data_IF_577414919075
#
_entry.id   IF_577414919075
#
_cell.length_a   1.000
_cell.length_b   1.000
_cell.length_c   1.000
_cell.angle_alpha   90.00
_cell.angle_beta   90.00
_cell.angle_gamma   90.00
#
_symmetry.space_group_name_H-M   'P 1'
#
loop_
_entity.id
_entity.type
_entity.pdbx_description
1 polymer ?
#
# COMPACT_ATOMS: atom_id res chain seq x y z
N UNK A 1 -11.34 -31.19 -79.47
CA UNK A 1 -10.30 -30.93 -78.31
C UNK A 1 -10.30 -29.59 -77.59
N UNK A 2 -11.40 -29.57 -76.67
CA UNK A 2 -11.63 -28.58 -76.00
C UNK A 2 -12.33 -28.43 -75.05
N UNK A 3 -12.66 -29.61 -74.44
CA UNK A 3 -13.85 -29.66 -72.81
C UNK A 3 -13.02 -30.35 -72.09
N UNK A 4 -11.85 -31.15 -72.15
CA UNK A 4 -10.84 -31.59 -71.11
C UNK A 4 -10.16 -30.66 -70.16
N UNK A 5 -10.08 -29.50 -70.04
CA UNK A 5 -8.93 -28.41 -69.47
C UNK A 5 -9.73 -27.64 -68.49
N UNK A 6 -10.94 -27.55 -68.29
CA UNK A 6 -11.46 -26.76 -67.12
C UNK A 6 -11.85 -27.65 -66.63
N UNK A 7 -11.85 -28.81 -66.43
CA UNK A 7 -11.97 -29.63 -64.57
C UNK A 7 -11.13 -29.41 -63.47
N UNK A 8 -9.50 -29.28 -63.98
CA UNK A 8 -8.47 -29.77 -62.71
C UNK A 8 -8.25 -28.72 -62.59
N UNK A 9 -8.70 -27.07 -62.59
CA UNK A 9 -8.74 -26.22 -62.08
C UNK A 9 -8.90 -25.43 -60.62
N UNK A 10 -10.17 -26.09 -60.64
CA UNK A 10 -11.34 -26.44 -58.84
C UNK A 10 -10.71 -27.12 -57.82
N UNK A 11 -10.06 -27.82 -58.31
CA UNK A 11 -9.77 -29.29 -57.56
C UNK A 11 -8.43 -29.00 -56.46
N UNK A 12 -7.90 -27.81 -56.29
CA UNK A 12 -6.58 -27.65 -55.71
C UNK A 12 -6.39 -26.13 -54.94
N UNK A 13 -7.96 -25.99 -54.77
CA UNK A 13 -8.49 -24.33 -53.92
C UNK A 13 -8.93 -24.79 -52.47
N UNK A 14 -9.36 -26.19 -52.34
CA UNK A 14 -10.15 -26.62 -50.80
C UNK A 14 -9.24 -27.21 -50.06
N UNK A 15 -8.02 -27.18 -49.81
CA UNK A 15 -7.33 -27.83 -49.55
C UNK A 15 -6.50 -27.13 -48.10
N UNK A 16 -6.04 -25.45 -48.20
CA UNK A 16 -5.86 -24.37 -47.27
C UNK A 16 -6.42 -23.97 -46.54
N UNK A 17 -7.84 -24.73 -46.05
CA UNK A 17 -8.68 -24.03 -44.57
C UNK A 17 -8.48 -25.20 -44.22
N UNK A 18 -7.06 -25.66 -43.48
CA UNK A 18 -6.68 -26.21 -42.03
C UNK A 18 -6.46 -25.41 -41.00
N UNK A 19 -7.43 -25.44 -40.54
CA UNK A 19 -7.22 -24.89 -38.69
C UNK A 19 -6.23 -24.40 -37.83
N UNK A 20 -7.01 -22.59 -38.15
CA UNK A 20 -5.98 -21.99 -37.10
C UNK A 20 -6.36 -22.53 -36.10
N UNK A 21 -5.45 -23.10 -35.08
CA UNK A 21 -5.75 -23.57 -33.82
C UNK A 21 -6.77 -22.95 -32.70
N UNK A 22 -8.27 -23.23 -32.62
CA UNK A 22 -8.56 -22.19 -31.74
C UNK A 22 -7.83 -22.24 -30.53
N UNK A 23 -7.31 -21.05 -30.82
CA UNK A 23 -6.35 -21.07 -29.23
C UNK A 23 -7.47 -20.79 -28.06
N UNK A 24 -7.58 -22.01 -27.19
CA UNK A 24 -8.14 -22.13 -26.32
C UNK A 24 -7.79 -20.87 -25.22
N UNK A 25 -8.70 -20.24 -24.93
CA UNK A 25 -8.73 -19.01 -24.13
C UNK A 25 -8.19 -19.93 -23.34
N UNK A 26 -6.58 -19.63 -22.68
CA UNK A 26 -6.16 -19.94 -21.29
C UNK A 26 -6.61 -19.71 -20.00
N UNK A 27 -6.92 -20.61 -18.96
CA UNK A 27 -7.89 -19.38 -18.04
C UNK A 27 -7.17 -18.45 -17.67
N UNK A 28 -7.45 -17.69 -17.47
CA UNK A 28 -6.89 -16.17 -15.89
C UNK A 28 -5.95 -16.61 -15.08
N UNK A 29 -5.22 -16.22 -14.79
CA UNK A 29 -3.79 -16.41 -13.78
C UNK A 29 -4.62 -15.56 -12.78
N UNK A 30 -5.34 -15.98 -11.43
CA UNK A 30 -6.07 -15.38 -10.63
C UNK A 30 -4.85 -14.62 -9.39
N UNK A 31 -4.83 -13.62 -8.89
CA UNK A 31 -4.17 -13.06 -8.17
C UNK A 31 -5.02 -12.81 -6.77
N UNK A 32 -5.15 -13.13 -5.82
CA UNK A 32 -5.97 -13.16 -4.56
C UNK A 32 -5.65 -11.60 -3.85
N UNK A 33 -7.17 -10.59 -3.82
CA UNK A 33 -6.77 -9.19 -3.13
C UNK A 33 -7.37 -9.13 -2.42
N UNK A 34 -6.81 -8.74 -0.51
CA UNK A 34 -7.62 -8.63 0.35
C UNK A 34 -7.70 -7.14 0.96
N UNK A 35 -8.62 -6.30 1.08
CA UNK A 35 -8.91 -4.78 1.16
C UNK A 35 -9.97 -4.75 2.07
N UNK A 36 -9.93 -3.53 2.91
CA UNK A 36 -10.90 -3.32 3.67
C UNK A 36 -11.73 -2.20 2.63
N UNK A 37 -13.19 -2.97 2.19
CA UNK A 37 -13.97 -1.78 1.10
C UNK A 37 -15.32 -1.86 1.59
N UNK A 38 -15.18 -2.09 2.83
CA UNK A 38 -16.60 -1.62 3.61
C UNK A 38 -16.23 -1.48 5.32
N UNK A 39 -16.63 -0.70 5.86
CA UNK A 39 -16.35 -0.41 7.22
C UNK A 39 -15.39 0.52 7.39
N UNK A 40 -14.80 0.91 8.85
CA UNK A 40 -14.04 2.43 9.26
C UNK A 40 -12.78 3.08 8.21
N UNK A 41 -12.64 2.21 7.12
CA UNK A 41 -11.18 2.83 6.51
C UNK A 41 -11.54 1.96 5.36
N UNK A 42 -12.77 2.03 4.57
CA UNK A 42 -13.20 1.63 3.62
C UNK A 42 -12.68 2.16 2.16
N UNK A 43 -12.55 3.95 2.37
CA UNK A 43 -12.11 4.87 1.35
C UNK A 43 -10.81 4.31 1.14
N UNK A 44 -9.90 4.19 1.68
CA UNK A 44 -8.13 3.76 1.72
C UNK A 44 -8.69 2.42 1.14
N UNK A 45 -9.11 1.63 1.52
CA UNK A 45 -9.09 0.22 0.76
C UNK A 45 -9.27 -0.28 -0.68
N UNK A 46 -10.93 1.25 -0.78
CA UNK A 46 -10.99 1.01 -2.34
C UNK A 46 -10.05 1.89 -3.11
N UNK A 47 -9.78 2.76 -2.05
CA UNK A 47 -8.48 3.34 -3.41
C UNK A 47 -7.37 2.32 -3.56
N UNK A 48 -7.25 1.73 -2.51
CA UNK A 48 -5.82 0.61 -2.91
C UNK A 48 -6.44 -0.56 -4.24
N UNK A 49 -7.64 -0.75 -4.24
CA UNK A 49 -8.33 -1.53 -4.82
C UNK A 49 -8.75 -0.73 -6.19
N UNK A 50 -8.48 0.61 -6.55
CA UNK A 50 -8.76 1.05 -8.20
C UNK A 50 -7.28 1.11 -8.33
N UNK A 51 -6.10 1.06 -7.12
CA UNK A 51 -4.68 1.15 -8.55
C UNK A 51 -4.16 -0.09 -8.28
N UNK A 52 -4.69 -1.41 -7.71
CA UNK A 52 -4.45 -2.70 -7.95
C UNK A 52 -5.53 -2.96 -9.68
N UNK A 53 -6.53 -2.70 -9.95
CA UNK A 53 -7.00 -2.82 -11.24
C UNK A 53 -6.51 -1.64 -12.57
N UNK A 54 -5.76 -0.98 -12.28
CA UNK A 54 -4.89 -0.26 -12.68
C UNK A 54 -3.55 -1.09 -13.14
N UNK A 55 -2.67 -1.83 -12.00
CA UNK A 55 -1.52 -2.41 -12.32
C UNK A 55 -2.26 -3.76 -13.45
N UNK A 56 -3.53 -4.85 -13.18
CA UNK A 56 -3.86 -5.74 -13.36
C UNK A 56 -4.03 -5.26 -15.36
N UNK A 57 -4.49 -4.07 -15.37
CA UNK A 57 -4.97 -3.67 -16.76
C UNK A 57 -3.62 -3.21 -17.76
N UNK A 58 -2.75 -2.61 -17.14
CA UNK A 58 -1.70 -2.50 -17.78
C UNK A 58 -0.97 -3.95 -18.09
N UNK A 59 -0.84 -4.64 -17.07
CA UNK A 59 -0.11 -5.63 -17.46
C UNK A 59 -1.21 -6.77 -18.30
N UNK A 60 -2.03 -6.81 -18.77
CA UNK A 60 -2.82 -7.50 -18.99
C UNK A 60 -2.88 -6.73 -21.00
N UNK A 61 -2.33 -5.32 -20.63
CA UNK A 61 -2.47 -4.66 -21.72
C UNK A 61 -1.03 -4.87 -23.15
N UNK A 62 -0.04 -5.54 -22.17
CA UNK A 62 0.75 -6.16 -22.46
C UNK A 62 0.86 -7.67 -22.84
N UNK A 63 -0.21 -7.94 -22.86
CA UNK A 63 -0.46 -9.68 -22.41
C UNK A 63 -0.45 -10.97 -21.69
N UNK A 64 -0.41 -10.02 -20.25
CA UNK A 64 -0.44 -10.54 -19.27
C UNK A 64 0.60 -11.69 -18.79
N UNK A 65 0.96 -12.64 -17.88
CA UNK A 65 1.49 -13.41 -16.98
C UNK A 65 1.39 -14.86 -17.82
N UNK A 66 2.70 -14.84 -18.45
CA UNK A 66 3.02 -16.62 -18.62
C UNK A 66 2.04 -16.78 -20.33
N UNK A 67 2.09 -15.63 -20.93
CA UNK A 67 0.89 -15.53 -21.97
C UNK A 67 -0.73 -15.82 -21.68
N UNK A 68 -0.61 -15.31 -20.44
CA UNK A 68 -2.78 -15.35 -19.63
C UNK A 68 -2.80 -14.23 -19.70
N UNK A 69 -4.07 -13.43 -19.23
CA UNK A 69 -4.73 -12.55 -18.79
C UNK A 69 -4.17 -12.90 -17.50
N UNK A 70 -4.35 -11.36 -16.27
CA UNK A 70 -4.75 -11.94 -14.75
C UNK A 70 -6.07 -11.57 -14.52
N UNK A 71 -6.58 -11.85 -13.29
CA UNK A 71 -7.84 -11.76 -12.37
C UNK A 71 -7.61 -11.37 -11.43
N UNK A 72 -7.67 -10.63 -11.21
CA UNK A 72 -7.94 -9.62 -9.56
C UNK A 72 -9.20 -10.82 -8.91
N UNK A 73 -8.98 -11.76 -8.02
CA UNK A 73 -10.44 -12.08 -7.12
C UNK A 73 -10.16 -11.12 -5.98
N UNK A 74 -11.15 -10.30 -5.52
CA UNK A 74 -11.00 -9.30 -4.84
C UNK A 74 -12.34 -9.81 -3.66
N UNK A 75 -11.27 -9.18 -1.96
CA UNK A 75 -12.25 -9.71 -1.17
C UNK A 75 -12.28 -9.13 0.02
N UNK A 76 -13.34 -8.47 0.96
CA UNK A 76 -13.81 -7.51 1.61
C UNK A 76 -13.10 -7.99 2.85
N UNK A 77 -12.66 -7.99 3.64
CA UNK A 77 -12.34 -7.72 4.67
C UNK A 77 -12.96 -7.01 5.97
N UNK A 78 -13.67 -6.26 5.10
CA UNK A 78 -14.61 -5.18 6.51
C UNK A 78 -13.91 -4.69 7.06
N UNK A 79 -12.79 -3.94 7.03
CA UNK A 79 -11.53 -3.41 8.43
C UNK A 79 -11.88 -4.30 9.97
N UNK A 80 -11.78 -5.90 9.69
CA UNK A 80 -11.97 -6.98 10.71
C UNK A 80 -11.29 -8.04 10.66
N UNK A 81 -10.32 -8.49 11.87
CA UNK A 81 -9.23 -8.95 11.78
C UNK A 81 -9.90 -10.34 11.28
N UNK A 82 -10.77 -10.87 12.37
CA UNK A 82 -11.13 -12.01 11.50
C UNK A 82 -12.03 -12.39 9.74
N UNK A 83 -12.50 -11.35 9.47
CA UNK A 83 -12.98 -11.13 8.51
C UNK A 83 -11.74 -11.02 7.28
N UNK A 84 -10.72 -10.80 7.43
CA UNK A 84 -9.59 -10.88 6.94
C UNK A 84 -8.68 -12.41 6.86
N UNK A 85 -8.59 -13.03 7.70
CA UNK A 85 -8.12 -14.74 7.95
C UNK A 85 -9.37 -15.05 7.19
N UNK A 86 -10.92 -14.91 7.15
CA UNK A 86 -11.64 -16.16 6.19
C UNK A 86 -11.89 -15.84 4.86
N UNK A 87 -11.12 -14.49 4.52
CA UNK A 87 -10.76 -14.20 3.01
C UNK A 87 -9.98 -14.63 2.56
N UNK A 88 -8.79 -14.59 3.26
CA UNK A 88 -7.34 -15.12 2.61
C UNK A 88 -7.55 -16.77 2.45
N UNK A 89 -8.26 -17.67 3.61
CA UNK A 89 -8.99 -18.68 3.81
C UNK A 89 -10.08 -19.36 2.28
N UNK A 90 -10.66 -18.31 2.03
CA UNK A 90 -11.64 -18.39 0.92
C UNK A 90 -11.03 -18.52 -0.31
N UNK A 91 -9.84 -17.44 -0.37
CA UNK A 91 -8.72 -17.52 -1.54
C UNK A 91 -8.18 -18.36 -2.25
N UNK A 92 -7.42 -19.08 -0.68
CA UNK A 92 -6.68 -19.99 -0.64
C UNK A 92 -7.21 -21.39 -1.23
N UNK A 93 -8.13 -21.72 -0.28
CA UNK A 93 -8.57 -23.29 -0.59
C UNK A 93 -9.51 -23.02 -1.67
N UNK A 94 -10.71 -22.53 -1.55
CA UNK A 94 -11.90 -22.79 -2.79
C UNK A 94 -11.45 -21.86 -4.35
N UNK A 95 -10.70 -20.55 -4.18
CA UNK A 95 -10.03 -20.47 -5.54
C UNK A 95 -8.45 -20.51 -5.87
N UNK A 96 -8.20 -21.10 -5.12
CA UNK A 96 -6.26 -21.33 -5.12
C UNK A 96 -5.93 -20.34 -5.76
N UNK A 97 -6.01 -19.49 -5.66
CA UNK A 97 -4.77 -18.47 -5.99
C UNK A 97 -3.41 -18.78 -5.44
N UNK A 98 -2.50 -18.50 -6.75
CA UNK A 98 -1.21 -18.51 -6.24
C UNK A 98 -0.17 -17.20 -5.34
N UNK A 99 -0.63 -16.34 -5.10
CA UNK A 99 -0.17 -15.46 -4.31
C UNK A 99 -1.53 -14.71 -3.91
N UNK A 100 -1.79 -13.86 -2.84
CA UNK A 100 -2.47 -12.92 -2.06
C UNK A 100 -1.78 -11.60 -2.30
N UNK A 101 -2.52 -10.42 -2.58
CA UNK A 101 -1.86 -9.32 -2.16
C UNK A 101 -2.73 -8.73 -1.08
N UNK A 102 -2.33 -7.76 0.10
CA UNK A 102 -3.68 -7.16 1.30
C UNK A 102 -2.45 -7.19 2.41
N UNK A 103 -3.21 -6.60 3.78
CA UNK A 103 -4.59 -6.77 3.51
C UNK A 103 -4.82 -5.64 4.21
N UNK A 104 -4.23 -4.22 3.54
CA UNK A 104 -3.95 -3.08 4.03
C UNK A 104 -3.52 -2.67 5.73
N UNK A 105 -4.69 -3.23 6.57
CA UNK A 105 -3.99 -2.52 7.89
C UNK A 105 -3.13 -3.92 8.85
N UNK A 106 -2.48 -3.53 9.64
CA UNK A 106 -1.47 -4.61 10.60
C UNK A 106 -2.04 -5.62 11.11
N UNK A 107 -3.23 -5.37 11.68
CA UNK A 107 -4.12 -6.78 12.70
C UNK A 107 -4.90 -7.60 11.79
N UNK A 108 -5.49 -6.72 10.42
CA UNK A 108 -5.90 -7.55 9.27
C UNK A 108 -5.24 -8.17 8.97
N UNK A 109 -3.47 -7.73 8.67
CA UNK A 109 -2.50 -8.77 8.07
C UNK A 109 -2.18 -10.09 8.95
N UNK A 110 -1.59 -9.44 10.34
CA UNK A 110 -1.64 -10.61 11.05
C UNK A 110 -2.32 -11.57 11.51
N UNK A 111 -4.11 -11.30 11.19
CA UNK A 111 -4.61 -12.35 11.39
C UNK A 111 -4.65 -13.50 10.45
N UNK A 112 -4.32 -13.04 8.91
CA UNK A 112 -4.23 -14.11 7.64
C UNK A 112 -3.17 -14.99 7.70
N UNK A 113 -2.02 -14.13 8.54
CA UNK A 113 -0.33 -14.89 8.32
C UNK A 113 -1.08 -16.51 8.63
N UNK A 114 -1.62 -16.78 9.58
CA UNK A 114 -1.09 -17.84 10.49
C UNK A 114 -1.90 -18.96 9.27
N UNK A 115 -3.17 -18.86 8.28
CA UNK A 115 -3.55 -18.94 7.39
C UNK A 115 -2.64 -19.38 5.81
N UNK A 116 -2.04 -18.22 5.74
CA UNK A 116 -0.48 -18.14 4.67
C UNK A 116 0.13 -19.47 4.97
N UNK A 117 0.49 -19.39 6.31
CA UNK A 117 1.25 -20.52 6.54
C UNK A 117 0.93 -22.10 6.23
N UNK A 118 -0.32 -21.94 7.10
CA UNK A 118 -0.82 -23.54 6.95
C UNK A 118 -1.22 -24.13 5.92
N UNK A 119 -1.46 -22.99 4.66
CA UNK A 119 -1.59 -23.27 3.15
C UNK A 119 -0.48 -23.08 2.66
N UNK A 120 0.89 -22.43 2.98
CA UNK A 120 1.68 -22.85 2.14
C UNK A 120 1.59 -21.65 0.41
N UNK A 121 1.19 -20.64 1.17
CA UNK A 121 0.52 -19.30 0.46
C UNK A 121 1.21 -18.35 0.31
N UNK A 122 1.83 -17.28 -0.02
CA UNK A 122 2.46 -16.29 -0.37
C UNK A 122 1.56 -14.77 -0.34
N UNK A 123 2.08 -14.11 0.57
CA UNK A 123 1.43 -12.62 0.47
C UNK A 123 2.40 -11.39 0.30
N UNK A 124 1.78 -10.48 -0.49
CA UNK A 124 2.71 -9.30 -0.72
C UNK A 124 1.97 -8.17 -0.28
N UNK A 125 2.48 -8.18 0.88
CA UNK A 125 2.00 -6.89 2.17
C UNK A 125 2.20 -5.25 1.44
N UNK A 126 1.17 -4.97 0.94
CA UNK A 126 1.45 -3.40 0.25
C UNK A 126 1.37 -2.49 1.20
N UNK A 127 0.83 -2.42 2.35
CA UNK A 127 0.51 -1.16 3.45
C UNK A 127 0.76 -1.45 4.63
N UNK A 128 0.61 -2.55 5.34
CA UNK A 128 0.77 -2.63 6.28
C UNK A 128 2.36 -2.30 7.28
N UNK A 129 2.18 -1.81 8.55
CA UNK A 129 3.39 -1.26 9.11
C UNK A 129 3.82 -1.91 10.00
N UNK A 130 2.95 -2.55 11.14
CA UNK A 130 4.12 -3.30 11.89
C UNK A 130 4.72 -4.28 12.25
N UNK A 131 5.83 -3.58 12.89
CA UNK A 131 7.10 -5.06 12.82
C UNK A 131 7.01 -6.43 12.94
N UNK A 132 6.10 -6.62 13.94
CA UNK A 132 5.28 -8.26 13.93
C UNK A 132 5.59 -8.73 12.71
N UNK A 133 4.86 -8.22 11.70
CA UNK A 133 4.45 -8.86 10.43
C UNK A 133 5.40 -9.78 9.57
N UNK A 134 6.81 -8.59 9.86
CA UNK A 134 8.21 -9.46 9.00
C UNK A 134 9.10 -9.78 10.19
N UNK A 135 8.78 -9.69 11.52
CA UNK A 135 9.79 -9.88 12.39
C UNK A 135 9.79 -11.57 13.04
N UNK A 136 8.16 -11.80 13.61
CA UNK A 136 8.08 -12.81 13.86
C UNK A 136 8.43 -13.91 13.44
N UNK A 137 8.88 -14.14 11.74
CA UNK A 137 8.90 -15.35 11.22
C UNK A 137 7.92 -15.88 10.53
N UNK A 138 7.86 -15.04 9.52
CA UNK A 138 6.61 -16.18 8.39
C UNK A 138 7.12 -16.48 6.91
N UNK A 139 7.88 -17.28 6.53
CA UNK A 139 8.56 -17.56 4.83
C UNK A 139 7.45 -17.10 3.79
N UNK A 140 6.42 -17.28 4.06
CA UNK A 140 5.27 -16.70 3.15
C UNK A 140 4.66 -15.05 3.20
N UNK A 141 5.28 -14.45 3.92
CA UNK A 141 4.92 -12.96 3.73
C UNK A 141 6.71 -12.26 3.13
N UNK A 142 6.07 -11.39 1.86
CA UNK A 142 6.72 -10.24 1.52
C UNK A 142 6.17 -8.98 1.50
N UNK A 143 6.68 -7.84 2.64
CA UNK A 143 6.09 -6.96 2.49
C UNK A 143 7.40 -5.81 1.34
N UNK A 144 5.99 -4.91 0.85
CA UNK A 144 7.15 -3.55 0.16
C UNK A 144 6.86 -2.14 0.64
N UNK A 145 5.91 -1.84 1.84
CA UNK A 145 5.62 -0.99 2.65
C UNK A 145 6.70 -1.09 3.75
N UNK A 146 7.12 0.19 4.05
CA UNK A 146 7.72 0.36 5.09
C UNK A 146 7.43 -0.11 6.46
N UNK A 147 8.08 -0.67 7.29
CA UNK A 147 7.55 -0.58 8.67
C UNK A 147 7.84 0.44 9.24
N UNK A 148 7.05 0.61 10.61
CA UNK A 148 6.95 2.21 11.12
C UNK A 148 8.73 2.20 11.79
N UNK A 149 9.24 1.32 12.50
CA UNK A 149 10.63 2.05 12.63
C UNK A 149 11.73 2.36 10.94
N UNK A 150 11.64 1.58 9.86
CA UNK A 150 11.74 2.08 8.67
C UNK A 150 11.72 3.64 8.54
N UNK A 151 10.15 3.85 9.17
CA UNK A 151 9.33 5.40 8.57
C UNK A 151 10.55 6.52 9.65
N UNK A 152 10.12 5.66 10.83
CA UNK A 152 10.86 6.50 12.15
C UNK A 152 12.22 7.11 11.77
N UNK A 153 13.06 5.92 11.17
CA UNK A 153 14.54 6.35 10.79
C UNK A 153 14.26 7.23 9.52
N UNK A 154 13.73 6.94 8.62
CA UNK A 154 13.56 8.32 7.62
C UNK A 154 13.28 9.53 8.02
N UNK A 155 12.35 9.63 9.15
CA UNK A 155 12.41 11.13 10.16
C UNK A 155 13.95 11.47 10.60
N UNK A 156 14.73 10.65 11.04
CA UNK A 156 15.77 10.77 11.95
C UNK A 156 16.29 11.84 11.41
N UNK A 157 16.81 12.00 10.28
CA UNK A 157 17.70 12.95 9.70
C UNK A 157 16.98 14.43 9.75
N UNK A 158 15.68 14.64 9.73
CA UNK A 158 15.00 15.95 9.31
C UNK A 158 14.39 16.22 11.54
N UNK A 159 14.89 15.62 12.56
CA UNK A 159 14.71 15.69 13.50
C UNK A 159 15.12 17.36 14.35
N UNK A 160 16.13 17.63 13.71
CA UNK A 160 16.58 18.61 13.92
C UNK A 160 15.96 20.06 13.63
N UNK A 161 15.71 19.96 12.00
CA UNK A 161 14.88 20.75 12.06
C UNK A 161 13.68 21.31 11.96
N UNK A 162 12.83 20.08 12.24
CA UNK A 162 12.02 20.22 12.83
C UNK A 162 12.01 21.01 14.38
N UNK A 163 12.97 21.10 15.25
CA UNK A 163 13.45 21.29 16.67
C UNK A 163 12.53 20.40 17.36
N UNK A 164 12.23 18.79 17.37
CA UNK A 164 11.21 18.07 17.84
C UNK A 164 11.99 18.58 19.59
N UNK A 165 11.66 18.13 20.72
CA UNK A 165 11.98 18.30 21.75
C UNK A 165 11.21 17.08 22.09
N UNK A 166 9.73 17.49 22.85
CA UNK A 166 9.01 16.26 23.43
C UNK A 166 7.72 16.52 22.66
N UNK A 167 7.43 15.00 21.92
CA UNK A 167 6.06 14.89 21.04
C UNK A 167 5.03 13.73 22.45
N UNK A 168 3.62 14.49 21.72
CA UNK A 168 2.27 13.46 22.12
C UNK A 168 2.52 12.61 21.23
N UNK A 169 1.27 12.01 21.55
CA UNK A 169 1.03 10.68 20.39
C UNK A 169 -0.41 10.24 20.28
N UNK A 170 -1.20 11.01 19.42
CA UNK A 170 -2.62 10.51 19.20
C UNK A 170 -2.51 9.09 18.15
N UNK A 171 -2.81 8.05 18.73
CA UNK A 171 -2.70 6.74 17.18
C UNK A 171 -4.12 6.33 17.52
N UNK A 172 -4.83 5.44 16.38
CA UNK A 172 -5.57 4.64 16.23
C UNK A 172 -5.37 3.12 16.97
N UNK A 173 -6.01 2.60 18.20
CA UNK A 173 -6.05 1.34 18.73
C UNK A 173 -5.70 0.26 18.18
N UNK A 174 -5.02 0.03 17.13
CA UNK A 174 -4.45 -1.28 16.50
C UNK A 174 -2.82 -1.72 16.31
N UNK A 175 -2.50 -2.49 15.83
CA UNK A 175 -1.34 -3.18 16.18
C UNK A 175 -0.15 -1.93 14.80
N UNK A 176 -0.97 -1.50 14.40
CA UNK A 176 -0.11 -0.44 13.43
C UNK A 176 0.02 0.87 14.31
N UNK A 177 -0.91 1.10 15.16
CA UNK A 177 -1.05 2.68 15.69
C UNK A 177 -0.08 1.97 17.16
N UNK A 178 0.06 1.36 17.96
CA UNK A 178 0.87 0.75 18.89
C UNK A 178 2.26 0.81 18.38
N UNK A 179 2.29 0.03 17.32
CA UNK A 179 4.09 0.34 16.92
C UNK A 179 4.59 1.42 16.51
N UNK A 180 3.58 2.36 15.49
CA UNK A 180 4.07 3.66 15.00
C UNK A 180 4.53 4.55 16.58
N UNK A 181 3.72 4.52 17.21
CA UNK A 181 3.87 5.30 19.16
C UNK A 181 5.33 4.44 19.26
N UNK A 182 5.45 3.16 19.38
CA UNK A 182 6.80 2.61 19.96
C UNK A 182 7.96 3.12 18.93
N UNK A 183 7.70 3.01 17.71
CA UNK A 183 8.80 3.20 16.85
C UNK A 183 9.39 4.84 16.78
N UNK A 184 8.36 5.38 16.66
CA UNK A 184 8.83 6.97 16.78
C UNK A 184 8.92 7.55 18.25
N UNK A 185 8.30 6.64 19.04
CA UNK A 185 9.16 7.15 20.63
C UNK A 185 9.79 6.90 20.96
N UNK A 186 10.74 5.76 20.42
CA UNK A 186 11.85 5.29 20.38
C UNK A 186 13.07 5.96 20.06
N UNK A 187 12.58 6.49 18.85
CA UNK A 187 13.24 7.52 17.65
C UNK A 187 13.69 8.31 18.83
N UNK A 188 12.94 9.38 19.04
CA UNK A 188 13.03 10.65 19.65
C UNK A 188 13.62 10.33 21.28
N UNK A 189 13.66 9.17 21.88
CA UNK A 189 14.49 9.31 23.25
C UNK A 189 16.01 8.80 22.75
N UNK A 190 16.08 8.28 21.75
CA UNK A 190 17.76 7.70 21.30
C UNK A 190 18.22 9.15 20.87
N UNK A 191 17.20 10.32 20.11
CA UNK A 191 17.39 11.34 19.49
C UNK A 191 17.66 12.91 20.68
N UNK A 192 17.70 12.36 22.14
CA UNK A 192 17.76 12.88 23.10
C UNK A 192 16.17 13.86 23.46
N UNK A 193 15.11 13.50 22.59
CA UNK A 193 13.74 13.83 22.97
C UNK A 193 13.17 13.14 24.20
N UNK A 194 12.18 13.55 24.32
CA UNK A 194 10.95 12.99 24.90
C UNK A 194 9.66 12.45 24.61
N UNK A 195 9.48 11.50 24.92
CA UNK A 195 7.61 11.04 24.94
C UNK A 195 6.46 12.02 26.36
N UNK A 196 5.60 12.65 25.48
CA UNK A 196 4.83 12.84 26.14
C UNK A 196 3.38 12.25 26.49
N UNK A 197 2.24 13.03 25.78
CA UNK A 197 0.89 11.96 26.29
C UNK A 197 0.79 11.23 25.39
N UNK A 198 0.44 9.90 25.71
CA UNK A 198 0.35 8.92 24.51
C UNK A 198 -1.18 8.71 24.92
N UNK A 199 -2.18 9.45 23.41
CA UNK A 199 -3.62 8.97 24.11
C UNK A 199 -3.86 7.88 22.38
N UNK A 200 -4.60 6.58 22.44
CA UNK A 200 -5.10 5.67 21.37
C UNK A 200 -6.91 6.01 21.12
N UNK A 201 -7.05 5.96 20.17
CA UNK A 201 -8.77 5.91 19.79
C UNK A 201 -9.06 4.39 19.15
N UNK A 202 -10.20 4.95 19.03
CA UNK A 202 -11.17 3.49 18.17
C UNK A 202 -11.37 3.75 16.72
N UNK A 203 -10.81 2.55 15.58
CA UNK A 203 -10.97 3.33 14.57
C UNK A 203 -11.90 3.44 14.02
N UNK A 204 -13.41 3.32 14.60
CA UNK A 204 -14.07 3.71 14.17
C UNK A 204 -14.49 5.54 15.07
N UNK A 205 -14.08 5.51 15.79
CA UNK A 205 -14.07 6.73 16.26
C UNK A 205 -14.51 8.05 15.55
N UNK A 206 -15.78 8.93 15.94
CA UNK A 206 -15.41 9.95 15.57
C UNK A 206 -15.75 11.52 16.27
N UNK A 207 -15.17 11.11 17.19
CA UNK A 207 -15.54 12.06 18.80
C UNK A 207 -13.89 11.54 19.19
N UNK A 208 -12.90 12.41 19.21
CA UNK A 208 -11.09 12.48 19.98
C UNK A 208 -11.62 13.60 20.52
N UNK A 209 -12.52 13.99 21.24
CA UNK A 209 -12.64 15.25 22.45
C UNK A 209 -11.70 15.03 23.06
N UNK A 210 -11.86 13.65 23.86
CA UNK A 210 -11.44 13.61 25.13
C UNK A 210 -10.17 13.57 25.47
N UNK A 211 -9.33 12.44 23.94
CA UNK A 211 -8.01 12.14 24.19
C UNK A 211 -7.11 13.70 23.23
N UNK A 212 -7.62 14.56 22.85
CA UNK A 212 -6.80 15.96 22.62
C UNK A 212 -7.07 16.90 23.63
N UNK A 213 -7.92 16.78 24.76
CA UNK A 213 -8.13 17.51 25.55
C UNK A 213 -6.93 17.35 26.91
N UNK A 214 -6.28 15.94 26.86
CA UNK A 214 -5.34 15.50 27.61
C UNK A 214 -4.24 15.41 26.76
N UNK A 215 -3.82 15.31 25.42
CA UNK A 215 -2.73 16.08 24.73
C UNK A 215 -2.38 17.33 25.19
N UNK A 216 -3.55 18.35 24.73
CA UNK A 216 -3.65 19.46 24.76
C UNK A 216 -3.10 20.13 26.55
N UNK A 217 -3.52 19.24 27.45
CA UNK A 217 -2.85 19.11 29.22
C UNK A 217 -1.49 19.19 29.23
N UNK A 218 -0.73 18.43 28.24
CA UNK A 218 0.81 18.11 28.47
C UNK A 218 1.33 19.76 27.60
N UNK A 219 2.67 19.43 27.59
CA UNK A 219 3.52 20.50 27.40
C UNK A 219 4.35 20.30 26.54
N UNK A 220 4.32 19.09 25.52
CA UNK A 220 4.96 18.58 24.34
C UNK A 220 5.04 19.82 23.57
N UNK A 221 5.29 19.82 22.41
CA UNK A 221 6.04 21.43 20.98
C UNK A 221 5.19 20.34 20.11
N UNK A 222 4.95 19.08 19.85
CA UNK A 222 4.68 18.03 18.27
C UNK A 222 3.59 17.19 19.16
N UNK A 223 2.64 17.12 17.92
CA UNK A 223 1.71 15.90 17.85
C UNK A 223 2.05 14.83 16.80
N UNK A 224 1.93 13.88 17.06
CA UNK A 224 2.54 12.70 15.86
C UNK A 224 1.13 12.21 16.27
N UNK A 225 0.52 11.82 15.01
CA UNK A 225 -1.10 11.53 14.59
C UNK A 225 -0.66 10.09 13.61
N UNK A 226 -1.20 9.40 13.87
CA UNK A 226 -1.30 8.00 13.43
C UNK A 226 -2.59 7.68 13.48
N UNK A 227 -3.35 7.86 12.12
CA UNK A 227 -4.18 7.41 11.83
C UNK A 227 -4.91 7.35 10.62
N UNK A 228 -5.71 6.69 10.19
CA UNK A 228 -6.00 6.87 8.19
C UNK A 228 -6.90 8.15 8.06
N UNK A 229 -6.99 8.18 6.56
CA UNK A 229 -7.51 9.75 6.04
C UNK A 229 -8.29 10.29 6.56
N UNK A 230 -9.25 9.12 6.61
CA UNK A 230 -10.93 9.59 7.49
C UNK A 230 -10.86 9.89 8.78
N UNK A 231 -10.21 9.29 9.29
CA UNK A 231 -10.20 10.31 10.66
C UNK A 231 -9.31 11.21 10.67
N UNK A 232 -8.27 11.46 10.13
CA UNK A 232 -7.22 12.51 10.15
C UNK A 232 -7.94 14.22 10.22
N UNK A 233 -8.78 14.13 8.93
CA UNK A 233 -9.59 15.39 9.07
C UNK A 233 -10.49 15.67 10.60
N UNK A 234 -11.33 14.73 10.92
CA UNK A 234 -11.92 14.83 12.04
C UNK A 234 -11.12 15.34 13.82
N UNK A 235 -10.11 14.72 13.53
CA UNK A 235 -8.82 15.52 14.39
C UNK A 235 -8.15 16.71 14.69
N UNK A 236 -8.14 16.88 13.23
CA UNK A 236 -7.68 18.23 13.13
C UNK A 236 -8.76 19.58 13.18
N UNK A 237 -9.71 19.13 12.97
CA UNK A 237 -11.33 20.11 13.15
C UNK A 237 -10.97 19.94 14.78
N UNK A 238 -11.43 19.18 15.45
CA UNK A 238 -11.44 18.96 16.91
C UNK A 238 -10.39 19.61 17.56
N UNK A 239 -8.85 19.36 17.09
CA UNK A 239 -8.18 20.06 17.72
C UNK A 239 -7.98 21.34 17.67
N UNK A 240 -8.41 22.34 16.59
CA UNK A 240 -8.68 23.38 15.86
C UNK A 240 -9.54 24.11 17.05
N UNK A 241 -10.46 23.30 17.18
CA UNK A 241 -11.83 23.74 18.15
C UNK A 241 -11.47 24.33 19.42
N UNK A 242 -10.45 22.89 20.08
CA UNK A 242 -9.93 23.19 20.93
C UNK A 242 -8.75 23.85 21.17
N UNK A 243 -8.22 24.45 20.17
CA UNK A 243 -7.35 25.77 20.14
C UNK A 243 -5.95 24.61 20.62
N UNK A 244 -5.51 23.49 20.20
CA UNK A 244 -4.66 22.95 20.42
C UNK A 244 -3.53 23.34 19.18
N UNK A 245 -2.04 24.00 20.20
CA UNK A 245 -1.31 24.60 19.41
C UNK A 245 0.30 23.80 19.05
N UNK A 246 0.20 22.84 18.83
CA UNK A 246 1.27 21.86 18.29
C UNK A 246 1.41 21.55 16.79
N UNK A 247 3.15 21.12 16.72
CA UNK A 247 3.10 20.94 15.15
C UNK A 247 2.96 19.55 15.35
N UNK A 248 1.92 19.38 13.82
CA UNK A 248 1.13 17.83 13.56
C UNK A 248 1.97 17.67 12.22
N UNK A 249 2.77 16.34 13.08
CA UNK A 249 3.02 14.95 11.96
C UNK A 249 2.39 14.03 11.90
N UNK A 250 1.62 13.89 10.72
CA UNK A 250 0.85 12.92 10.37
C UNK A 250 2.25 11.30 9.99
N UNK A 251 2.02 10.22 10.60
CA UNK A 251 2.84 8.60 10.20
C UNK A 251 2.31 8.31 9.29
N UNK A 252 3.05 6.97 8.86
CA UNK A 252 2.06 5.71 7.95
C UNK A 252 1.76 5.87 6.59
N UNK A 253 1.72 6.98 6.02
CA UNK A 253 1.66 7.63 4.31
C UNK A 253 0.12 7.41 4.20
N UNK A 254 -0.78 7.13 4.94
CA UNK A 254 -2.30 7.43 4.96
C UNK A 254 -2.78 8.17 4.95
N UNK A 255 -2.64 9.43 4.84
CA UNK A 255 -3.03 10.91 4.69
C UNK A 255 -2.92 11.28 3.47
N UNK A 256 -4.10 12.25 3.22
CA UNK A 256 -4.80 12.50 2.26
C UNK A 256 -4.50 14.33 2.03
N UNK A 257 -2.99 15.24 2.19
CA UNK A 257 -3.00 16.57 2.00
C UNK A 257 -3.91 17.14 1.09
N UNK A 258 -4.58 17.00 0.00
CA UNK A 258 -5.69 17.42 -0.80
C UNK A 258 -6.79 17.74 -0.29
N UNK A 259 -7.03 16.22 0.78
CA UNK A 259 -8.45 16.01 1.44
C UNK A 259 -8.63 17.05 2.47
N UNK A 260 -7.34 16.87 3.29
CA UNK A 260 -7.12 17.92 4.21
C UNK A 260 -7.16 19.48 4.31
N UNK A 261 -6.91 19.69 3.06
CA UNK A 261 -7.06 21.03 2.44
C UNK A 261 -8.78 21.55 1.93
N UNK A 262 -9.16 20.99 1.26
CA UNK A 262 -10.10 20.87 0.96
C UNK A 262 -11.93 20.67 2.06
N UNK A 263 -11.03 19.63 3.26
CA UNK A 263 -11.92 19.16 4.67
C UNK A 263 -12.38 19.57 5.96
N UNK A 264 -10.64 20.14 6.02
CA UNK A 264 -10.78 20.75 7.15
C UNK A 264 -10.04 22.02 6.89
N UNK A 265 -9.28 22.83 5.92
CA UNK A 265 -9.67 23.88 5.91
C UNK A 265 -7.98 24.55 6.91
N UNK A 266 -8.00 25.22 7.51
CA UNK A 266 -7.65 26.06 8.22
C UNK A 266 -6.58 24.99 9.19
N UNK A 267 -7.42 24.07 9.66
CA UNK A 267 -6.95 23.27 10.58
C UNK A 267 -5.84 22.26 9.97
N UNK A 268 -5.79 22.09 8.40
CA UNK A 268 -4.44 21.33 8.04
C UNK A 268 -3.41 22.38 7.31
N UNK A 269 -3.93 24.18 7.91
CA UNK A 269 -2.39 24.71 7.58
C UNK A 269 -1.29 24.31 8.81
N UNK A 270 -0.11 24.18 8.48
CA UNK A 270 1.01 24.13 9.14
C UNK A 270 1.31 22.28 9.30
N UNK A 271 0.78 22.04 8.91
CA UNK A 271 0.64 20.15 9.09
C UNK A 271 1.66 19.72 8.04
N UNK A 272 2.58 18.77 8.56
CA UNK A 272 3.36 17.53 8.29
C UNK A 272 2.75 16.35 7.94
N UNK A 273 3.10 16.03 6.88
CA UNK A 273 2.62 14.83 6.40
C UNK A 273 4.03 13.77 6.08
N UNK A 274 4.03 12.60 6.74
CA UNK A 274 4.44 11.59 6.04
C UNK A 274 4.33 10.66 4.84
N UNK A 275 4.66 10.74 3.79
CA UNK A 275 4.29 9.85 2.63
C UNK A 275 5.03 8.84 1.61
N UNK A 276 4.53 8.21 0.98
CA UNK A 276 5.31 7.12 -0.01
C UNK A 276 5.17 7.37 -1.15
N UNK A 277 4.25 8.00 -1.88
CA UNK A 277 3.77 8.73 -2.82
C UNK A 277 3.27 9.71 -3.04
N UNK A 278 4.23 10.81 -4.09
CA UNK A 278 4.00 12.78 -4.36
C UNK A 278 3.37 12.93 -5.69
N UNK A 279 1.86 12.15 -5.68
CA UNK A 279 1.18 12.58 -6.76
C UNK A 279 0.97 14.17 -7.31
N UNK A 280 1.41 15.01 -6.24
CA UNK A 280 1.79 16.76 -6.91
C UNK A 280 3.15 16.85 -7.56
N UNK A 281 4.15 15.74 -7.09
CA UNK A 281 5.15 15.94 -7.82
C UNK A 281 5.87 14.58 -8.13
N UNK A 282 5.35 14.19 -9.32
CA UNK A 282 6.00 12.96 -9.33
C UNK A 282 7.07 12.64 -10.23
N UNK A 283 7.52 13.92 -10.27
CA UNK A 283 8.86 13.69 -11.29
C UNK A 283 10.15 13.74 -9.92
N UNK A 284 9.68 14.15 -8.72
CA UNK A 284 10.11 13.95 -7.74
C UNK A 284 10.01 12.50 -7.09
N UNK A 285 9.73 11.26 -7.69
CA UNK A 285 9.61 10.22 -7.77
C UNK A 285 10.59 9.05 -7.96
N UNK A 286 11.09 8.07 -8.04
CA UNK A 286 12.10 7.19 -8.17
C UNK A 286 12.12 6.76 -9.78
N UNK A 287 11.08 6.51 -10.29
CA UNK A 287 10.83 6.69 -11.63
C UNK A 287 9.67 8.01 -12.17
N UNK A 288 9.39 9.21 -12.67
CA UNK A 288 8.89 9.72 -12.79
C UNK A 288 7.77 10.12 -13.88
N UNK A 289 8.43 9.01 -14.54
CA UNK A 289 7.91 8.79 -15.93
C UNK A 289 6.58 7.86 -15.66
N UNK A 290 6.88 6.66 -15.00
CA UNK A 290 5.82 5.95 -14.53
C UNK A 290 5.36 6.66 -13.51
N UNK A 291 5.08 7.08 -12.12
CA UNK A 291 4.58 8.24 -11.77
C UNK A 291 3.53 9.01 -12.27
N UNK A 292 4.43 10.03 -12.83
CA UNK A 292 3.11 10.53 -13.95
C UNK A 292 2.26 9.62 -14.95
N UNK A 293 2.70 9.15 -15.59
CA UNK A 293 1.51 7.80 -16.07
C UNK A 293 0.89 7.63 -15.05
N UNK A 294 1.23 7.13 -14.29
CA UNK A 294 -0.21 6.16 -12.97
C UNK A 294 -0.82 7.30 -12.66
N UNK A 295 -1.01 8.92 -12.14
CA UNK A 295 -1.60 10.01 -11.93
C UNK A 295 -1.97 10.37 -13.50
N UNK A 296 -2.18 10.28 -14.27
CA UNK A 296 -2.61 10.34 -15.58
C UNK A 296 -3.54 9.51 -15.97
N UNK A 297 -3.35 7.98 -15.88
CA UNK A 297 -4.69 7.22 -16.16
C UNK A 297 -5.52 7.06 -14.90
N UNK A 298 -5.15 7.58 -13.75
CA UNK A 298 -5.81 7.33 -12.12
C UNK A 298 -6.85 8.67 -12.60
N UNK A 299 -6.32 10.06 -13.44
CA UNK A 299 -7.73 10.95 -13.70
C UNK A 299 -8.37 10.61 -14.57
N UNK A 300 -8.07 9.96 -15.92
CA UNK A 300 -8.25 9.27 -17.10
C UNK A 300 -9.82 8.37 -16.37
N UNK A 301 -9.82 7.54 -15.40
CA UNK A 301 -10.50 6.65 -15.44
C UNK A 301 -11.68 7.58 -14.05
N UNK A 302 -11.06 9.14 -13.52
CA UNK A 302 -12.58 9.61 -13.32
C UNK A 302 -12.12 9.71 -11.76
N UNK A 303 -10.26 8.92 -11.09
CA UNK A 303 -10.81 8.23 -9.91
C UNK A 303 -10.54 9.67 -9.25
N UNK A 304 -10.68 9.95 -7.98
CA UNK A 304 -10.69 10.75 -6.62
C UNK A 304 -8.86 10.99 -7.07
N UNK A 305 -8.52 12.27 -6.61
CA UNK A 305 -7.61 12.64 -6.42
C UNK A 305 -6.59 12.19 -5.17
N UNK A 306 -7.46 12.59 -4.44
CA UNK A 306 -7.25 11.96 -2.93
C UNK A 306 -6.75 10.50 -2.77
N UNK A 307 -7.27 9.87 -3.34
CA UNK A 307 -6.73 8.40 -3.02
C UNK A 307 -5.37 7.58 -4.08
N UNK A 308 -4.56 8.41 -4.50
CA UNK A 308 -3.68 8.28 -5.58
C UNK A 308 -2.53 7.96 -4.21
N UNK A 309 -2.79 8.52 -2.65
CA UNK A 309 -1.52 8.34 -2.15
C UNK A 309 -1.72 7.18 -1.32
N UNK A 310 -2.68 6.29 -1.02
CA UNK A 310 -3.16 4.92 -1.27
C UNK A 310 -3.43 4.37 -2.07
N UNK A 311 -3.72 4.54 -3.50
CA UNK A 311 -4.04 3.83 -4.74
C UNK A 311 -3.14 3.02 -5.26
N UNK A 312 -1.63 4.01 -5.14
CA UNK A 312 -0.02 4.06 -5.82
C UNK A 312 0.03 2.10 -5.42
N UNK A 313 -0.05 1.83 -3.74
CA UNK A 313 -0.14 0.73 -3.38
C UNK A 313 -0.43 -0.72 -3.50
N UNK A 314 -1.68 -0.32 -4.43
CA UNK A 314 -2.68 -1.36 -4.83
C UNK A 314 -1.66 -1.97 -5.93
N UNK A 315 -1.62 -0.81 -6.64
CA UNK A 315 -0.92 -1.01 -8.03
C UNK A 315 0.82 -1.63 -7.82
N UNK A 316 1.57 -1.29 -7.11
CA UNK A 316 2.73 -2.10 -6.77
C UNK A 316 2.70 -3.73 -6.62
N UNK A 317 1.65 -3.92 -5.47
CA UNK A 317 1.46 -4.84 -4.47
C UNK A 317 0.81 -5.94 -5.59
N UNK A 318 0.57 -5.71 -6.83
CA UNK A 318 -0.40 -6.62 -8.06
C UNK A 318 0.73 -6.68 -9.05
N UNK A 319 1.53 -5.38 -8.96
CA UNK A 319 3.12 -5.53 -10.08
C UNK A 319 3.74 -6.54 -9.36
N UNK A 320 4.21 -6.56 -7.85
CA UNK A 320 5.16 -7.72 -7.33
C UNK A 320 4.51 -9.25 -7.57
N UNK A 321 3.51 -9.00 -7.36
CA UNK A 321 2.79 -11.04 -7.36
C UNK A 321 2.95 -11.36 -8.69
N UNK A 322 2.62 -10.01 -9.49
CA UNK A 322 2.08 -10.99 -10.70
C UNK A 322 3.84 -11.02 -11.44
N UNK A 323 5.06 -10.26 -10.79
CA UNK A 323 6.73 -10.69 -11.00
C UNK A 323 7.09 -11.71 -10.38
N UNK A 324 6.45 -11.83 -9.20
CA UNK A 324 6.62 -13.40 -8.50
C UNK A 324 5.97 -14.41 -9.73
N UNK A 325 5.04 -14.41 -10.05
CA UNK A 325 5.04 -15.11 -10.97
C UNK A 325 4.90 -16.09 -12.25
N UNK A 326 5.52 -14.82 -12.46
CA UNK A 326 6.50 -14.58 -14.15
C UNK A 326 7.89 -15.02 -14.07
N UNK A 327 8.53 -14.72 -12.84
CA UNK A 327 10.01 -15.30 -12.56
C UNK A 327 9.95 -16.40 -12.14
N UNK A 328 8.26 -17.33 -11.44
CA UNK A 328 8.09 -18.62 -10.92
C UNK A 328 8.32 -19.77 -12.42
N UNK A 329 7.82 -19.29 -13.58
CA UNK A 329 7.17 -19.49 -14.55
C UNK A 329 6.45 -20.88 -15.10
N UNK A 330 5.32 -20.10 -13.60
CA UNK A 330 4.10 -20.95 -13.13
C UNK A 330 3.13 -20.33 -12.43
N UNK A 331 1.88 -20.77 -11.99
CA UNK A 331 1.19 -20.34 -11.01
C UNK A 331 0.83 -21.25 -9.57
N UNK A 332 2.07 -21.17 -9.16
CA UNK A 332 2.32 -22.36 -8.29
C UNK A 332 2.69 -21.48 -6.71
N UNK A 333 1.85 -21.43 -5.94
CA UNK A 333 2.32 -21.16 -4.30
C UNK A 333 3.71 -21.23 -4.21
N UNK A 334 4.24 -22.62 -3.96
CA UNK A 334 5.72 -22.40 -3.32
C UNK A 334 6.51 -22.06 -4.35
N UNK A 335 6.56 -22.39 -5.80
CA UNK A 335 7.41 -21.48 -6.89
C UNK A 335 7.33 -19.70 -6.71
N UNK A 336 6.24 -19.26 -6.77
CA UNK A 336 5.78 -18.04 -6.31
C UNK A 336 6.72 -17.61 -5.55
N UNK A 337 6.26 -18.81 -3.79
CA UNK A 337 7.27 -17.72 -2.52
C UNK A 337 8.78 -17.73 -3.03
N UNK A 338 9.63 -18.74 -3.50
CA UNK A 338 10.77 -18.83 -3.90
C UNK A 338 11.10 -17.81 -5.06
N UNK A 339 10.03 -17.69 -5.85
CA UNK A 339 10.75 -16.53 -7.05
C UNK A 339 10.59 -14.79 -6.50
N UNK A 340 9.85 -14.73 -5.71
CA UNK A 340 9.21 -13.81 -4.51
C UNK A 340 10.96 -12.85 -4.22
N UNK A 341 11.49 -13.72 -3.65
CA UNK A 341 13.38 -13.63 -3.54
C UNK A 341 13.74 -13.18 -3.96
N UNK A 342 13.83 -12.93 -5.44
CA UNK A 342 14.18 -13.14 -6.96
C UNK A 342 13.92 -11.25 -7.68
N UNK A 343 12.25 -11.13 -7.13
CA UNK A 343 11.93 -9.71 -7.54
C UNK A 343 13.07 -8.93 -7.55
N UNK A 344 12.83 -7.60 -8.61
CA UNK A 344 13.88 -7.05 -8.71
C UNK A 344 13.01 -5.69 -10.27
N UNK A 345 12.07 -4.97 -9.65
CA UNK A 345 11.29 -4.41 -10.62
C UNK A 345 11.01 -3.01 -10.25
N UNK A 346 10.78 -1.99 -11.27
CA UNK A 346 10.57 -1.02 -10.79
C UNK A 346 9.10 -0.27 -10.03
N UNK A 347 8.31 -0.19 -9.25
CA UNK A 347 7.01 0.43 -8.73
C UNK A 347 7.15 1.93 -8.80
N UNK A 348 6.40 2.32 -8.59
CA UNK A 348 5.42 3.91 -8.13
C UNK A 348 6.47 4.27 -7.16
N UNK A 349 6.41 3.81 -6.07
CA UNK A 349 7.75 4.51 -4.98
C UNK A 349 8.86 3.60 -5.43
N UNK A 350 9.37 3.21 -5.99
CA UNK A 350 10.89 2.28 -6.52
C UNK A 350 10.69 1.19 -6.55
N UNK A 351 12.36 1.00 -6.53
CA UNK A 351 12.71 -0.36 -6.38
C UNK A 351 12.16 -1.04 -5.91
N UNK A 352 11.67 -2.51 -6.07
CA UNK A 352 11.23 -3.25 -5.08
C UNK A 352 11.61 -4.38 -5.25
N UNK A 353 12.35 -4.73 -4.45
CA UNK A 353 13.29 -6.07 -4.28
C UNK A 353 13.31 -6.24 -2.26
N UNK A 354 13.51 -7.50 -2.25
CA UNK A 354 13.49 -8.70 -1.03
C UNK A 354 14.75 -8.66 -0.42
N UNK A 355 14.74 -8.30 0.89
CA UNK A 355 15.93 -8.56 1.95
C UNK A 355 14.73 -9.04 2.94
N UNK A 356 15.83 -10.03 3.59
CA UNK A 356 15.28 -10.96 4.85
C UNK A 356 15.33 -10.50 6.12
N UNK A 357 14.05 -10.63 6.87
CA UNK A 357 13.74 -9.68 8.02
C UNK A 357 13.32 -10.82 8.60
N UNK A 358 13.47 -11.17 10.18
CA UNK A 358 12.97 -11.75 11.05
C UNK A 358 14.15 -13.21 11.34
N UNK A 359 13.20 -14.87 12.14
CA UNK A 359 14.38 -15.51 12.49
C UNK A 359 15.25 -16.41 11.82
N UNK A 360 16.37 -16.65 11.74
CA UNK A 360 17.01 -17.44 10.94
C UNK A 360 16.26 -18.66 10.93
N UNK A 361 15.86 -19.22 9.21
CA UNK A 361 15.02 -20.17 8.77
C UNK A 361 13.76 -20.05 8.65
N UNK A 362 13.50 -18.61 8.82
CA UNK A 362 11.35 -18.24 9.16
C UNK A 362 11.47 -16.74 8.34
N UNK A 363 12.59 -16.30 7.74
CA UNK A 363 12.44 -14.74 7.47
C UNK A 363 11.54 -14.39 6.30
N UNK A 364 11.27 -13.78 6.73
CA UNK A 364 9.95 -12.70 5.41
C UNK A 364 10.78 -11.77 4.71
N UNK A 365 10.17 -11.69 3.69
CA UNK A 365 10.96 -10.64 2.61
C UNK A 365 11.05 -9.32 3.09
N UNK A 366 11.31 -8.44 3.21
CA UNK A 366 11.06 -6.55 3.69
C UNK A 366 11.97 -6.02 2.43
N UNK A 367 10.94 -4.96 1.86
CA UNK A 367 11.88 -3.95 0.98
C UNK A 367 11.60 -2.87 1.76
N UNK A 368 12.94 -2.07 0.91
CA UNK A 368 13.32 -0.94 1.64
C UNK A 368 12.74 0.30 0.37
N UNK A 369 11.51 0.22 0.81
CA UNK A 369 10.39 1.85 -0.39
C UNK A 369 10.96 3.35 0.75
N UNK A 370 10.54 4.38 -0.23
CA UNK A 370 11.35 5.70 -0.17
C UNK A 370 10.04 6.47 0.40
N UNK A 371 10.66 6.75 1.26
CA UNK A 371 9.92 8.09 2.54
C UNK A 371 9.96 9.25 2.00
N UNK A 372 8.83 10.13 1.83
CA UNK A 372 8.69 11.89 1.78
C UNK A 372 7.97 12.42 2.83
N UNK A 373 8.36 13.35 2.75
CA UNK A 373 8.40 14.68 3.94
C UNK A 373 7.22 15.67 2.97
N UNK A 374 5.91 15.88 3.28
CA UNK A 374 5.12 17.10 2.69
C UNK A 374 4.98 18.16 4.07
N UNK A 375 4.46 19.60 3.40
CA UNK A 375 4.05 20.40 4.32
C UNK A 375 2.80 20.91 3.50
N UNK A 376 1.45 21.22 4.63
CA UNK A 376 0.47 21.80 4.00
C UNK A 376 1.23 23.79 4.30
N UNK A 377 0.84 24.30 3.56
CA UNK A 377 1.87 25.44 3.78
C UNK A 377 0.88 26.68 2.53
N UNK A 378 0.29 27.30 2.68
CA UNK A 378 -0.86 28.39 2.05
C UNK A 378 -1.92 28.00 1.14
N UNK A 379 -2.50 27.03 1.92
CA UNK A 379 -3.40 26.20 1.76
C UNK A 379 -3.04 25.17 0.60
N UNK A 380 -1.56 25.17 0.09
CA UNK A 380 -1.09 23.94 -0.75
C UNK A 380 -0.18 23.55 -0.43
N UNK A 381 0.76 22.08 -1.09
CA UNK A 381 1.02 21.17 -0.50
C UNK A 381 2.08 21.69 -1.40
N UNK A 382 3.27 21.80 -0.21
CA UNK A 382 4.66 21.94 -0.94
C UNK A 382 6.15 20.80 -0.12
N UNK A 383 7.16 21.14 -0.79
CA UNK A 383 8.34 20.03 -0.19
C UNK A 383 8.64 21.21 0.96
N UNK A 384 9.54 20.70 2.28
CA UNK A 384 9.51 21.41 3.77
C UNK A 384 10.79 21.68 3.27
N UNK A 385 11.62 23.52 3.06
CA UNK A 385 12.56 23.53 2.82
C UNK A 385 14.23 22.88 3.04
N UNK A 386 13.96 22.06 4.43
CA UNK A 386 15.11 21.32 4.60
C UNK A 386 14.93 19.73 3.93
N UNK A 387 13.86 19.95 3.25
CA UNK A 387 13.61 18.31 2.34
C UNK A 387 14.50 18.75 1.08
N UNK A 388 13.68 20.15 0.04
CA UNK A 388 14.16 20.40 -1.04
C UNK A 388 15.89 20.35 -1.51
N UNK A 389 16.79 20.18 -0.05
CA UNK A 389 17.80 20.64 0.10
C UNK A 389 19.00 19.49 -0.46
N UNK A 390 18.05 17.97 -0.80
CA UNK A 390 18.76 17.01 -0.69
C UNK A 390 19.27 16.40 -2.14
#
# INVERSE_FOLDING_TARGET
>A
MTRAIRALSIALAVLFAVGAPAAWAQDAVKVGVIEPLSGPVAASGNYVRMGAEIARDWINGKGGVLGRKIELLIEDNKSDPKEAATAAEKLIVRDKVPVIMGAWGSSMTLAAMPKLAEYGVPMVVETSSAATITKQGNPWIFRISPPSEMEALGLQKYLKDFGIKQADFLAVNTDWGRGSVAAFGDLLKKSGGSVGTVEFMDQAATDMNAQITKVKAGSADTLFLTTSVEQITLVLKQAQEQRLTRKVITTGGSSSPSQLIKQAGAAAEGTYHILFFLPWFPEAMPDGKLAKAFVDEWAKRGHPFEGLTEGFRGHDGVLTAVEGIRLAGKADPKAVQEALWKVNVMGLNGPIKFEKDGPAGKESGQSKPSIFIVQVKDGKIALPAFAAKK
#
